data_IF_570855460014
#
_entry.id   IF_570855460014
#
_cell.length_a   1.000
_cell.length_b   1.000
_cell.length_c   1.000
_cell.angle_alpha   90.00
_cell.angle_beta   90.00
_cell.angle_gamma   90.00
#
_symmetry.space_group_name_H-M   'P 1'
#
loop_
_entity.id
_entity.type
_entity.pdbx_description
1 polymer ?
#
# COMPACT_ATOMS: atom_id res chain seq x y z
N UNK A 1 -21.25 22.33 0.70
CA UNK A 1 -20.27 22.83 0.27
C UNK A 1 -19.62 22.30 1.36
N UNK A 2 -18.16 21.74 0.75
CA UNK A 2 -17.08 21.22 1.06
C UNK A 2 -15.86 22.25 1.28
N UNK A 3 -15.64 22.03 2.40
CA UNK A 3 -14.74 23.23 2.91
C UNK A 3 -12.78 22.79 2.56
N UNK A 4 -13.18 21.67 1.73
CA UNK A 4 -11.83 21.20 1.01
C UNK A 4 -12.07 20.46 -0.17
N UNK A 5 -10.94 20.67 -0.56
CA UNK A 5 -11.05 19.90 -2.40
C UNK A 5 -10.72 18.19 -2.40
N UNK A 6 -10.45 17.73 -1.96
CA UNK A 6 -10.57 16.17 -1.88
C UNK A 6 -10.04 15.70 -0.35
N UNK A 7 -10.31 14.00 -0.52
CA UNK A 7 -10.22 13.56 0.90
C UNK A 7 -9.30 12.28 0.71
N UNK A 8 -8.63 12.29 0.93
CA UNK A 8 -7.88 10.80 1.21
C UNK A 8 -8.58 9.67 2.25
N UNK A 9 -8.89 8.70 1.08
CA UNK A 9 -9.43 7.85 2.16
C UNK A 9 -8.51 6.60 3.00
N UNK A 10 -8.68 6.52 3.70
CA UNK A 10 -7.34 5.25 4.41
C UNK A 10 -7.98 4.17 4.70
N UNK A 11 -8.04 3.79 3.03
CA UNK A 11 -8.07 2.60 3.06
C UNK A 11 -7.45 1.43 3.26
N UNK A 12 -6.64 1.45 4.68
CA UNK A 12 -6.42 0.27 5.45
C UNK A 12 -6.06 0.19 6.78
N UNK A 13 -6.05 -0.63 7.57
CA UNK A 13 -6.03 -0.85 8.93
C UNK A 13 -7.47 -1.39 8.86
N UNK A 14 -7.83 -2.00 8.09
CA UNK A 14 -9.13 -2.66 7.79
C UNK A 14 -9.01 -3.59 9.02
N UNK A 15 -7.88 -4.42 9.31
CA UNK A 15 -7.80 -5.51 10.28
C UNK A 15 -6.40 -4.94 10.99
N UNK A 16 -6.66 -5.70 12.28
CA UNK A 16 -5.38 -5.24 13.17
C UNK A 16 -5.42 -6.00 14.49
N UNK A 17 -4.68 -5.48 15.39
CA UNK A 17 -4.83 -5.93 17.00
C UNK A 17 -5.98 -5.69 17.46
N UNK A 18 -6.62 -4.90 17.11
CA UNK A 18 -8.24 -5.08 17.42
C UNK A 18 -9.45 -5.89 17.17
N UNK A 19 -9.28 -6.65 16.43
CA UNK A 19 -10.05 -7.45 15.41
C UNK A 19 -10.25 -9.16 16.08
N UNK A 20 -11.24 -9.66 16.49
CA UNK A 20 -11.32 -10.73 17.00
C UNK A 20 -10.85 -12.09 15.86
N UNK A 21 -10.12 -11.80 14.43
CA UNK A 21 -9.53 -13.00 14.01
C UNK A 21 -8.60 -12.40 12.76
N UNK A 22 -7.56 -12.89 12.22
CA UNK A 22 -6.68 -12.82 11.24
C UNK A 22 -7.41 -12.24 9.96
N UNK A 23 -6.63 -10.78 9.44
CA UNK A 23 -7.59 -10.05 8.56
C UNK A 23 -6.38 -9.88 7.71
N UNK A 24 -6.99 -9.20 6.15
CA UNK A 24 -6.09 -8.23 5.37
C UNK A 24 -6.34 -7.29 5.92
N UNK A 25 -4.64 -6.44 5.99
CA UNK A 25 -4.06 -4.91 6.22
C UNK A 25 -5.54 -3.94 5.67
N UNK A 26 -5.59 -4.03 4.25
CA UNK A 26 -6.48 -3.44 3.24
C UNK A 26 -7.32 -4.17 2.13
N UNK A 27 -7.97 -5.23 2.49
CA UNK A 27 -8.80 -6.09 1.17
C UNK A 27 -9.78 -4.83 0.42
N UNK A 28 -9.33 -5.42 -0.73
CA UNK A 28 -10.13 -4.99 -2.07
C UNK A 28 -11.58 -4.94 -1.46
N UNK A 29 -12.04 -6.52 -1.26
CA UNK A 29 -13.03 -6.78 -1.05
C UNK A 29 -13.16 -7.83 0.03
N UNK A 30 -14.37 -7.78 0.81
CA UNK A 30 -14.70 -8.42 2.02
C UNK A 30 -14.12 -10.00 1.69
N UNK A 31 -13.40 -10.40 2.87
CA UNK A 31 -12.67 -11.81 2.98
C UNK A 31 -12.87 -12.43 4.83
N UNK A 32 -13.76 -13.40 4.70
CA UNK A 32 -14.82 -14.09 4.15
C UNK A 32 -15.89 -13.18 3.80
N UNK A 33 -16.65 -12.82 2.76
CA UNK A 33 -18.06 -12.65 2.50
C UNK A 33 -18.85 -12.40 3.74
N UNK A 34 -19.17 -11.00 3.79
CA UNK A 34 -20.08 -10.57 5.05
C UNK A 34 -18.96 -10.36 6.26
N UNK A 35 -17.64 -9.82 6.16
CA UNK A 35 -17.20 -9.85 6.95
C UNK A 35 -17.45 -8.58 7.86
N UNK A 36 -17.37 -8.46 9.01
CA UNK A 36 -18.03 -6.97 9.61
C UNK A 36 -17.15 -6.05 9.57
N UNK A 37 -15.93 -6.22 9.65
CA UNK A 37 -14.68 -5.40 9.63
C UNK A 37 -14.76 -4.80 8.01
N UNK A 38 -15.13 -5.29 7.49
CA UNK A 38 -15.31 -4.61 5.78
C UNK A 38 -14.03 -4.99 5.01
N UNK A 39 -14.09 -4.00 4.17
CA UNK A 39 -13.41 -3.86 3.02
C UNK A 39 -13.01 -2.05 2.35
N UNK A 40 -11.88 -2.55 1.61
CA UNK A 40 -11.44 -0.68 1.35
C UNK A 40 -12.57 -0.63 0.37
N UNK A 41 -13.40 -1.40 -0.95
CA UNK A 41 -14.62 -0.95 -1.74
C UNK A 41 -15.79 -0.69 -0.96
N UNK A 42 -16.18 -1.10 0.77
CA UNK A 42 -17.39 -1.53 1.36
C UNK A 42 -16.90 0.37 2.33
N UNK A 43 -15.67 1.08 2.60
CA UNK A 43 -15.21 1.88 2.83
C UNK A 43 -15.72 3.35 1.88
N UNK A 44 -14.85 3.16 0.48
CA UNK A 44 -15.18 3.82 -0.59
C UNK A 44 -16.72 4.20 -0.81
N UNK A 45 -17.95 2.70 -0.61
CA UNK A 45 -18.82 2.63 -1.04
C UNK A 45 -19.64 3.82 0.44
N UNK A 46 -19.17 3.34 1.42
CA UNK A 46 -19.66 4.30 2.44
C UNK A 46 -19.71 6.06 1.90
N UNK A 47 -18.53 6.37 2.26
CA UNK A 47 -17.97 7.06 1.89
C UNK A 47 -18.71 8.33 0.71
N UNK A 48 -18.55 7.83 -0.21
CA UNK A 48 -19.68 8.12 -1.53
C UNK A 48 -21.14 8.22 -1.18
N UNK A 49 -21.94 6.68 -1.29
CA UNK A 49 -23.08 6.88 -1.50
C UNK A 49 -23.89 7.28 0.39
N UNK A 50 -22.83 7.03 1.32
CA UNK A 50 -23.78 7.58 2.95
C UNK A 50 -23.23 8.88 2.97
N UNK A 51 -22.38 9.23 2.68
CA UNK A 51 -21.56 10.76 3.49
C UNK A 51 -21.78 11.40 2.37
N UNK A 52 -22.12 11.24 0.67
CA UNK A 52 -22.13 11.96 -0.07
C UNK A 52 -21.29 12.73 -0.91
N UNK A 53 -19.93 12.27 -0.40
CA UNK A 53 -18.71 12.49 -1.18
C UNK A 53 -18.53 12.30 -2.73
N UNK A 54 -18.50 13.09 -3.84
CA UNK A 54 -18.27 12.59 -4.61
C UNK A 54 -17.08 12.50 -5.22
N UNK A 55 -17.47 11.13 -6.02
CA UNK A 55 -16.23 10.21 -6.30
C UNK A 55 -15.04 10.71 -6.73
N UNK A 56 -15.20 11.43 -7.66
CA UNK A 56 -13.93 12.03 -8.02
C UNK A 56 -13.38 13.59 -7.33
N UNK A 57 -13.69 13.34 -5.46
CA UNK A 57 -12.94 13.74 -4.84
C UNK A 57 -12.33 12.77 -3.75
N UNK A 58 -12.73 11.68 -4.32
CA UNK A 58 -12.18 10.40 -3.18
C UNK A 58 -10.75 10.34 -3.87
N UNK A 59 -9.68 10.24 -2.93
CA UNK A 59 -8.48 9.39 -3.43
C UNK A 59 -8.38 8.05 -2.62
N UNK A 60 -8.33 6.86 -3.15
CA UNK A 60 -8.22 5.18 -2.39
C UNK A 60 -6.71 5.17 -2.09
N UNK A 61 -6.53 5.28 -0.62
CA UNK A 61 -5.26 4.70 0.27
C UNK A 61 -4.85 3.31 -0.23
N UNK A 62 -3.39 3.47 -0.14
CA UNK A 62 -2.85 2.27 -0.28
C UNK A 62 -1.70 2.32 0.41
N UNK A 63 -1.52 1.23 1.49
CA UNK A 63 -0.59 0.74 2.09
C UNK A 63 0.44 0.30 1.78
N UNK A 64 1.93 0.26 2.06
CA UNK A 64 3.04 0.30 1.63
C UNK A 64 3.89 -0.75 3.12
N UNK A 65 3.01 -1.46 3.95
CA UNK A 65 3.26 -2.30 5.01
C UNK A 65 2.13 -3.46 5.07
N UNK A 66 2.48 -4.27 5.70
CA UNK A 66 2.01 -5.38 6.04
C UNK A 66 1.45 -5.71 7.47
N UNK A 67 0.82 -6.52 8.16
CA UNK A 67 0.65 -6.71 9.34
C UNK A 67 0.69 -8.91 9.61
N UNK A 68 1.79 -8.41 10.47
CA UNK A 68 1.80 -9.76 10.77
C UNK A 68 1.22 -10.30 12.31
N UNK A 69 0.57 -11.77 11.98
CA UNK A 69 0.00 -12.17 13.29
C UNK A 69 0.63 -13.81 13.68
N UNK A 70 0.28 -13.89 14.75
CA UNK A 70 1.07 -14.91 15.48
C UNK A 70 -0.47 -16.22 15.01
N UNK A 71 -0.58 -16.61 14.21
CA UNK A 71 -1.42 -17.53 13.63
C UNK A 71 -1.18 -18.67 12.46
N UNK A 72 -2.11 -19.37 12.04
CA UNK A 72 -1.86 -20.48 11.28
C UNK A 72 -2.56 -19.80 9.57
N UNK A 73 -3.96 -19.10 10.09
CA UNK A 73 -4.48 -18.70 8.65
C UNK A 73 -4.79 -17.65 8.77
N UNK A 74 -5.83 -17.30 7.45
CA UNK A 74 -6.67 -16.28 7.32
C UNK A 74 -7.94 -16.43 7.78
N UNK A 75 -8.52 -15.22 8.43
CA UNK A 75 -10.22 -15.68 9.31
C UNK A 75 -9.70 -16.84 10.46
N UNK A 76 -8.89 -17.17 10.66
CA UNK A 76 -8.42 -18.04 12.14
C UNK A 76 -7.89 -16.99 13.68
N UNK A 77 -8.70 -17.78 14.22
CA UNK A 77 -7.63 -16.18 15.64
C UNK A 77 -6.47 -16.35 15.95
N UNK A 78 -5.62 -14.89 16.92
CA UNK A 78 -4.45 -14.87 16.68
C UNK A 78 -4.42 -15.03 18.11
N UNK A 79 -3.00 -14.95 18.58
CA UNK A 79 -2.41 -14.29 20.04
C UNK A 79 -1.04 -13.47 19.77
N UNK A 80 -1.24 -12.60 21.02
CA UNK A 80 0.03 -11.92 21.10
C UNK A 80 -0.52 -10.47 20.10
N UNK A 81 0.72 -9.58 19.93
CA UNK A 81 0.61 -8.43 19.17
C UNK A 81 0.31 -8.69 18.21
N UNK A 82 -0.25 -7.87 17.18
CA UNK A 82 0.05 -7.39 15.93
C UNK A 82 1.05 -6.38 15.36
N UNK A 83 1.96 -7.05 14.61
CA UNK A 83 3.09 -6.13 13.95
C UNK A 83 2.91 -5.64 12.64
N UNK A 84 3.15 -4.23 12.27
CA UNK A 84 3.51 -3.79 11.16
C UNK A 84 5.04 -4.04 10.47
N UNK A 85 4.81 -4.45 9.14
CA UNK A 85 5.91 -4.97 8.71
C UNK A 85 6.13 -3.73 7.66
N UNK A 86 7.51 -3.22 7.11
CA UNK A 86 6.92 -2.97 5.99
C UNK A 86 7.24 -3.15 4.74
N UNK A 87 6.77 -2.98 3.62
CA UNK A 87 7.15 -4.00 2.61
C UNK A 87 8.43 -3.94 1.62
N UNK A 88 9.42 -3.13 1.87
CA UNK A 88 10.75 -3.40 1.83
C UNK A 88 11.36 -4.62 2.36
N UNK A 89 10.49 -4.81 3.27
CA UNK A 89 11.29 -5.77 4.59
C UNK A 89 10.26 -7.52 3.94
N UNK A 90 9.27 -7.53 3.54
CA UNK A 90 8.80 -8.70 2.97
C UNK A 90 9.03 -9.35 2.21
N UNK A 91 9.58 -8.74 0.72
CA UNK A 91 9.82 -9.72 -0.67
C UNK A 91 10.65 -10.67 0.08
N UNK A 92 12.04 -10.37 0.88
CA UNK A 92 12.93 -11.08 1.24
C UNK A 92 12.62 -12.35 2.64
N UNK A 93 11.35 -12.64 2.50
CA UNK A 93 10.67 -13.55 3.01
C UNK A 93 10.10 -14.48 2.46
N UNK A 94 10.00 -14.67 1.17
CA UNK A 94 9.54 -15.13 0.21
C UNK A 94 10.65 -15.54 0.12
N UNK A 95 9.92 -17.35 -0.49
CA UNK A 95 10.82 -18.34 -0.08
C UNK A 95 12.33 -18.88 0.49
N UNK A 96 11.84 -17.88 1.56
CA UNK A 96 13.12 -17.73 2.71
C UNK A 96 12.35 -18.12 4.11
N UNK A 97 11.76 -19.23 3.99
CA UNK A 97 10.81 -19.83 5.40
C UNK A 97 9.30 -19.22 5.42
N UNK A 98 8.65 -18.50 4.09
CA UNK A 98 7.51 -18.32 3.92
C UNK A 98 7.02 -18.49 2.76
N UNK A 99 6.09 -19.18 2.66
CA UNK A 99 5.25 -19.19 1.43
C UNK A 99 4.06 -18.54 0.94
N UNK A 100 4.19 -17.45 -0.18
CA UNK A 100 3.48 -16.91 -0.48
C UNK A 100 1.98 -17.65 -1.16
N UNK A 101 1.06 -16.97 -0.75
CA UNK A 101 -0.73 -17.35 -1.13
C UNK A 101 -1.25 -15.81 -1.53
N UNK A 102 -2.52 -16.67 -2.04
CA UNK A 102 -3.44 -15.08 -2.80
C UNK A 102 -4.82 -15.44 -2.13
N UNK A 103 -5.66 -14.75 -2.04
CA UNK A 103 -6.98 -14.66 -1.24
C UNK A 103 -7.45 -14.00 -2.70
N UNK A 104 -8.36 -14.99 -3.49
CA UNK A 104 -9.49 -14.71 -4.53
C UNK A 104 -10.75 -13.52 -3.83
N UNK A 105 -10.49 -13.32 -2.60
CA UNK A 105 -12.13 -12.92 -2.72
C UNK A 105 -11.62 -11.97 -1.92
N UNK A 106 -10.28 -11.46 -0.92
CA UNK A 106 -9.73 -10.26 -1.04
C UNK A 106 -8.86 -8.93 -2.13
N UNK A 107 -8.51 -10.28 -2.96
CA UNK A 107 -7.96 -9.80 -3.90
C UNK A 107 -6.65 -9.21 -3.78
N UNK A 108 -5.93 -9.66 -2.50
CA UNK A 108 -4.45 -9.02 -1.45
C UNK A 108 -3.54 -10.48 -1.56
N UNK A 109 -2.25 -10.48 -1.64
CA UNK A 109 -1.71 -11.39 -1.32
C UNK A 109 -1.41 -11.51 0.88
N UNK A 110 -0.82 -12.71 1.28
CA UNK A 110 -0.08 -13.15 2.26
C UNK A 110 0.68 -14.16 2.13
N UNK A 111 1.49 -14.31 3.35
CA UNK A 111 2.75 -15.26 3.19
C UNK A 111 2.13 -15.64 4.71
N UNK A 112 2.19 -17.01 4.68
CA UNK A 112 2.61 -17.93 5.63
C UNK A 112 3.74 -18.52 5.49
N UNK A 113 4.16 -18.85 7.29
CA UNK A 113 5.50 -19.02 7.75
C UNK A 113 5.60 -20.48 7.93
N UNK A 114 6.52 -21.37 7.21
CA UNK A 114 6.74 -22.55 6.54
C UNK A 114 6.23 -23.27 8.10
N UNK A 115 6.46 -23.13 9.07
CA UNK A 115 5.96 -23.64 10.04
C UNK A 115 4.35 -23.51 10.89
N UNK A 116 3.60 -22.91 9.85
CA UNK A 116 2.69 -22.56 10.28
C UNK A 116 2.37 -21.55 11.24
N UNK A 117 3.22 -20.85 12.30
CA UNK A 117 3.46 -20.25 13.23
C UNK A 117 2.72 -18.76 13.25
N UNK A 118 3.00 -18.37 12.21
CA UNK A 118 3.14 -16.68 11.60
C UNK A 118 2.24 -16.70 10.01
N UNK A 119 1.25 -15.75 10.23
CA UNK A 119 1.02 -15.29 8.81
C UNK A 119 1.51 -13.56 8.68
N UNK A 120 1.46 -12.85 7.52
CA UNK A 120 1.77 -11.86 7.36
C UNK A 120 0.81 -11.22 5.97
N UNK A 121 -0.05 -10.36 6.37
CA UNK A 121 -0.97 -10.03 5.15
C UNK A 121 -0.67 -8.55 4.95
N UNK A 122 -0.33 -8.33 3.42
CA UNK A 122 0.26 -6.84 2.65
C UNK A 122 -0.59 -6.84 1.42
N UNK A 123 -0.20 -6.21 0.86
CA UNK A 123 0.11 -5.60 -0.48
C UNK A 123 1.00 -5.81 -1.20
N UNK A 124 1.04 -6.19 -2.49
CA UNK A 124 2.38 -6.62 -3.53
C UNK A 124 1.81 -5.50 -4.88
N UNK A 125 2.64 -6.14 -5.99
CA UNK A 125 2.76 -5.20 -7.14
C UNK A 125 0.97 -5.64 -7.83
N UNK A 126 0.64 -7.34 -7.36
CA UNK A 126 -0.79 -7.54 -8.52
C UNK A 126 -1.81 -6.96 -7.59
N UNK A 127 -2.12 -6.59 -6.41
CA UNK A 127 -3.00 -6.57 -5.42
C UNK A 127 -3.00 -4.70 -5.74
N UNK A 128 -2.41 -3.97 -5.61
CA UNK A 128 -1.82 -2.84 -6.01
C UNK A 128 -2.27 -2.18 -7.55
N UNK A 129 -3.11 -3.50 -8.30
CA UNK A 129 -2.47 -3.21 -10.07
C UNK A 129 -4.43 -3.32 -9.35
N UNK A 130 -4.83 -4.17 -8.83
CA UNK A 130 -6.36 -4.36 -9.00
C UNK A 130 -7.22 -3.36 -7.95
N UNK A 131 -6.44 -2.45 -7.28
CA UNK A 131 -6.71 -1.41 -6.18
C UNK A 131 -6.70 0.15 -7.69
N UNK A 132 -5.94 -0.31 -8.27
CA UNK A 132 -5.80 1.10 -9.46
C UNK A 132 -6.87 0.61 -10.03
N UNK A 133 -6.80 -0.18 -10.78
CA UNK A 133 -8.58 -0.64 -11.83
C UNK A 133 -9.42 -0.59 -10.71
N UNK A 134 -9.84 -0.46 -9.54
CA UNK A 134 -11.03 0.11 -8.80
C UNK A 134 -11.24 1.36 -8.87
N UNK A 135 -9.95 2.40 -8.56
CA UNK A 135 -10.35 3.35 -8.18
C UNK A 135 -10.67 4.03 -9.47
N UNK A 136 -9.97 3.61 -10.59
CA UNK A 136 -10.41 4.42 -12.38
C UNK A 136 -11.93 4.04 -12.55
N UNK A 137 -12.12 1.84 -11.76
CA UNK A 137 -13.69 1.72 -12.68
C UNK A 137 -14.42 2.84 -11.76
N UNK A 138 -14.47 3.37 -10.32
CA UNK A 138 -14.91 3.99 -9.41
C UNK A 138 -14.88 5.44 -9.82
N UNK A 139 -14.36 5.97 -10.88
CA UNK A 139 -14.28 7.50 -11.27
C UNK A 139 -13.14 8.16 -9.94
N UNK A 140 -12.67 7.40 -9.15
CA UNK A 140 -11.92 8.25 -8.34
C UNK A 140 -11.54 9.12 -8.14
N UNK A 141 -11.41 10.26 -7.72
CA UNK A 141 -10.13 11.38 -7.70
C UNK A 141 -8.62 11.15 -8.10
N UNK A 142 -8.43 10.01 -7.07
CA UNK A 142 -7.03 9.88 -7.39
C UNK A 142 -6.63 8.48 -6.28
N UNK A 143 -5.17 7.74 -6.28
CA UNK A 143 -5.07 7.20 -4.98
C UNK A 143 -3.69 7.94 -3.82
N UNK A 144 -3.60 7.81 -2.84
CA UNK A 144 -2.70 8.35 -2.08
C UNK A 144 -2.05 7.31 -1.55
N UNK A 145 -0.67 7.38 -1.01
CA UNK A 145 0.11 6.83 -0.64
C UNK A 145 0.83 6.72 0.52
N UNK A 146 0.77 5.62 1.45
CA UNK A 146 1.31 5.59 2.68
C UNK A 146 2.08 4.22 3.24
N UNK A 147 2.88 5.00 3.47
CA UNK A 147 4.08 5.95 2.92
C UNK A 147 5.30 5.94 2.52
N UNK A 148 5.89 6.95 1.32
CA UNK A 148 7.01 6.83 0.62
C UNK A 148 7.85 6.21 1.10
N UNK A 149 8.76 5.47 0.72
CA UNK A 149 9.89 4.87 1.21
C UNK A 149 10.01 3.51 1.95
N UNK A 150 8.40 3.32 1.83
CA UNK A 150 8.80 2.25 3.04
C UNK A 150 9.02 0.89 1.75
N UNK A 151 8.61 0.92 0.25
CA UNK A 151 8.67 -0.03 -0.88
C UNK A 151 10.13 0.16 -1.58
N UNK A 152 11.32 1.00 -0.86
CA UNK A 152 12.47 0.60 -1.28
C UNK A 152 13.37 -0.48 -1.12
N UNK A 153 13.31 -0.92 -2.11
CA UNK A 153 14.05 -2.32 -2.12
C UNK A 153 15.34 -2.19 -3.08
N UNK A 154 16.31 -3.81 -2.88
CA UNK A 154 17.25 -4.01 -4.28
C UNK A 154 16.82 -3.66 -5.57
N UNK A 155 15.83 -3.85 -5.61
CA UNK A 155 14.54 -4.08 -7.35
C UNK A 155 14.09 -2.31 -7.65
N UNK A 156 14.21 -2.08 -6.50
CA UNK A 156 14.24 -0.64 -6.43
C UNK A 156 12.86 -0.28 -5.85
N UNK A 157 11.67 0.69 -6.37
CA UNK A 157 10.27 0.84 -5.59
C UNK A 157 8.97 0.42 -6.67
N UNK A 158 8.93 -0.92 -6.00
CA UNK A 158 7.79 -1.69 -7.12
C UNK A 158 6.82 -1.66 -7.07
N UNK A 159 6.38 -1.17 -6.02
CA UNK A 159 4.48 -0.73 -5.75
C UNK A 159 4.48 0.25 -6.39
N UNK A 160 5.25 1.74 -6.24
CA UNK A 160 4.82 2.92 -6.94
C UNK A 160 5.13 2.51 -8.35
N UNK A 161 5.97 1.73 -9.01
CA UNK A 161 6.23 1.41 -10.41
C UNK A 161 4.40 0.68 -10.89
N UNK A 162 4.27 -0.19 -10.04
CA UNK A 162 2.84 -0.48 -10.29
C UNK A 162 1.88 0.55 -10.49
N UNK A 163 1.51 1.27 -9.57
CA UNK A 163 0.59 2.36 -9.41
C UNK A 163 1.11 3.14 -10.71
N UNK A 164 2.42 3.37 -11.34
CA UNK A 164 2.90 4.52 -12.20
C UNK A 164 2.21 3.44 -13.29
N UNK A 165 2.15 2.60 -13.74
CA UNK A 165 1.82 1.45 -14.57
C UNK A 165 0.50 1.26 -15.20
N UNK A 166 -0.35 1.23 -14.02
CA UNK A 166 -1.53 0.74 -13.90
C UNK A 166 -2.99 1.47 -13.50
N UNK A 167 -2.33 3.04 -12.80
CA UNK A 167 -3.23 3.88 -12.49
C UNK A 167 -3.21 5.13 -13.95
N UNK A 168 -1.69 5.01 -14.36
CA UNK A 168 -1.30 6.75 -15.21
C UNK A 168 -1.21 6.22 -16.52
N UNK A 169 -2.10 5.66 -16.80
CA UNK A 169 -2.17 5.04 -18.63
C UNK A 169 -2.09 6.05 -19.21
N UNK A 170 -2.50 7.66 -19.07
CA UNK A 170 -2.17 8.50 -20.46
C UNK A 170 -0.85 8.54 -20.39
N UNK A 171 -0.22 8.92 -21.83
CA UNK A 171 0.80 9.56 -22.59
C UNK A 171 1.16 10.71 -22.04
N UNK A 172 0.28 11.76 -21.77
CA UNK A 172 0.73 13.19 -20.81
C UNK A 172 0.75 12.75 -19.13
N UNK A 173 0.57 11.77 -19.16
CA UNK A 173 0.62 11.94 -17.16
C UNK A 173 2.10 11.02 -17.21
N UNK A 174 2.61 10.17 -18.20
CA UNK A 174 3.78 9.24 -18.44
C UNK A 174 4.57 10.31 -18.34
N UNK A 175 4.27 11.47 -19.21
CA UNK A 175 5.57 12.15 -19.40
C UNK A 175 5.91 13.54 -18.22
N UNK A 176 4.75 13.55 -17.65
CA UNK A 176 4.80 14.61 -16.11
C UNK A 176 5.59 14.01 -15.27
N UNK A 177 5.34 12.47 -14.92
CA UNK A 177 5.48 11.62 -13.63
C UNK A 177 7.08 11.46 -14.53
N UNK A 178 7.71 11.54 -15.57
CA UNK A 178 9.16 11.02 -15.60
C UNK A 178 9.35 12.51 -15.68
N UNK A 179 8.90 13.66 -15.71
CA UNK A 179 9.76 14.51 -15.39
C UNK A 179 9.95 15.40 -13.79
N UNK A 180 8.76 14.72 -13.33
CA UNK A 180 8.85 14.80 -11.78
C UNK A 180 10.12 14.34 -10.92
N UNK A 181 9.99 12.93 -11.65
CA UNK A 181 10.81 11.84 -11.00
C UNK A 181 12.16 12.58 -11.29
N UNK A 182 12.83 12.61 -12.93
CA UNK A 182 13.52 13.38 -12.95
C UNK A 182 14.48 15.01 -11.96
N UNK A 183 13.45 15.81 -11.81
CA UNK A 183 13.05 16.77 -11.15
C UNK A 183 13.79 16.10 -9.31
N UNK A 184 13.07 15.15 -8.82
CA UNK A 184 13.28 14.51 -7.93
C UNK A 184 14.89 14.09 -7.64
N UNK A 185 14.93 13.13 -8.56
CA UNK A 185 16.43 12.77 -9.22
C UNK A 185 17.65 13.85 -8.71
N UNK A 186 17.47 14.63 -10.14
CA UNK A 186 18.33 15.85 -9.88
C UNK A 186 18.58 16.34 -8.07
N UNK A 187 17.45 16.81 -8.12
CA UNK A 187 17.11 17.76 -6.28
C UNK A 187 18.34 16.58 -5.50
N UNK A 188 18.04 15.22 -5.42
CA UNK A 188 19.02 14.53 -5.18
C UNK A 188 20.44 14.15 -5.25
N UNK A 189 20.93 14.72 -6.24
CA UNK A 189 21.93 14.37 -7.09
C UNK A 189 22.48 15.82 -6.34
N UNK A 190 21.92 16.89 -6.39
CA UNK A 190 22.46 18.45 -5.93
C UNK A 190 22.33 17.96 -4.12
N UNK A 191 21.68 17.92 -3.64
CA UNK A 191 22.09 17.68 -2.13
C UNK A 191 22.90 16.64 -2.01
N UNK A 192 23.33 15.48 -2.45
CA UNK A 192 25.03 14.90 -2.48
C UNK A 192 25.81 15.81 -2.75
N UNK A 193 25.89 16.55 -4.01
CA UNK A 193 27.09 17.75 -4.34
C UNK A 193 27.60 18.15 -3.02
N UNK A 194 26.36 18.81 -2.77
CA UNK A 194 26.05 20.20 -1.79
C UNK A 194 26.60 19.50 -0.33
N UNK A 195 26.71 18.26 -0.18
CA UNK A 195 26.80 17.65 1.07
C UNK A 195 28.37 17.28 1.01
N UNK A 196 28.75 17.17 -0.31
CA UNK A 196 30.41 16.51 -0.82
C UNK A 196 31.60 18.15 -0.57
N UNK A 197 30.58 18.81 -1.36
CA UNK A 197 31.49 20.09 -0.73
C UNK A 197 31.98 20.82 0.37
N UNK A 198 30.45 20.45 1.44
CA UNK A 198 30.50 20.76 2.96
C UNK A 198 31.54 20.22 3.28
N UNK A 199 31.52 18.34 3.41
CA UNK A 199 32.79 17.86 3.95
C UNK A 199 33.69 18.60 3.59
N UNK A 200 34.41 18.25 1.88
CA UNK A 200 35.36 18.89 1.85
C UNK A 200 36.06 20.11 2.25
N UNK A 201 35.15 20.84 2.65
CA UNK A 201 35.23 22.04 3.73
C UNK A 201 35.61 22.17 4.98
N UNK A 202 35.04 21.34 5.45
CA UNK A 202 35.78 20.89 7.10
C UNK A 202 36.92 20.16 6.62
N UNK A 203 37.45 19.60 6.40
CA UNK A 203 38.61 18.65 6.27
C UNK A 203 39.75 19.41 5.46
N UNK A 204 39.42 20.80 5.31
CA UNK A 204 40.90 21.65 4.57
C UNK A 204 40.70 23.07 5.90
N UNK A 205 40.02 22.75 6.87
CA UNK A 205 40.36 23.82 8.15
C UNK A 205 41.25 23.04 8.98
#
# INVERSE_FOLDING_TARGET
MFYVDFFNAMTYDIHGGWSDHVGHNSPLYQSPPGDPDGSCSTGISYLSNTRGIPDNQLNFGLPFWGKKYNSSGINESFSGDVIDEWYNEIPDLIDNGWTYEWDNNAFCPYLIKDDQSKILTFDDQESIRYKCEFAIDQELGGVMIWALGYDVTENGQELIQSIAQNYLSSEVTRELIADQLLLIHSQHQYQKILQTQYQRKIVDQ
#
